data_IF_473092517268
#
_entry.id   IF_473092517268
#
_cell.length_a   1.000
_cell.length_b   1.000
_cell.length_c   1.000
_cell.angle_alpha   90.00
_cell.angle_beta   90.00
_cell.angle_gamma   90.00
#
_symmetry.space_group_name_H-M   'P 1'
#
loop_
_entity.id
_entity.type
_entity.pdbx_description
1 polymer ?
#
# COMPACT_ATOMS: atom_id res chain seq x y z
N UNK A 1 4.10 -1.53 15.54
CA UNK A 1 2.72 -0.69 16.28
C UNK A 1 1.40 -1.26 15.81
N UNK A 2 0.09 -1.11 16.04
CA UNK A 2 -1.03 -1.86 15.87
C UNK A 2 -1.55 -0.38 14.88
N UNK A 3 -2.10 -0.55 13.86
CA UNK A 3 -3.04 0.76 13.54
C UNK A 3 -3.63 1.34 14.35
N UNK A 4 -3.61 2.32 14.56
CA UNK A 4 -4.43 3.48 15.42
C UNK A 4 -4.03 2.81 16.76
N UNK A 5 -3.18 2.80 16.93
CA UNK A 5 -3.07 2.84 18.78
C UNK A 5 -3.17 4.10 18.86
N UNK A 6 -3.09 5.18 18.84
CA UNK A 6 -3.36 6.44 19.41
C UNK A 6 -4.59 6.83 19.15
N UNK A 7 -5.88 6.13 18.02
CA UNK A 7 -6.80 6.75 18.64
C UNK A 7 -7.83 6.50 20.08
N UNK A 8 -8.19 7.03 20.35
CA UNK A 8 -9.30 6.99 21.63
C UNK A 8 -10.44 8.00 21.75
N UNK A 9 -11.46 7.80 22.60
CA UNK A 9 -12.94 7.99 22.19
C UNK A 9 -12.93 9.48 22.12
N UNK A 10 -11.59 10.33 22.49
CA UNK A 10 -11.74 11.93 22.38
C UNK A 10 -10.56 12.46 21.65
N UNK A 11 -9.48 11.67 20.90
CA UNK A 11 -8.46 12.12 20.30
C UNK A 11 -9.13 13.08 19.07
N UNK A 12 -8.18 13.47 18.54
CA UNK A 12 -8.36 14.69 16.74
C UNK A 12 -7.73 13.32 16.26
N UNK A 13 -8.01 13.96 14.67
CA UNK A 13 -7.50 13.06 13.79
C UNK A 13 -5.86 13.25 13.59
N UNK A 14 -5.57 14.28 14.33
CA UNK A 14 -4.08 14.68 13.89
C UNK A 14 -3.51 13.82 15.38
N UNK A 15 -3.71 14.24 16.49
CA UNK A 15 -3.91 13.19 17.62
C UNK A 15 -3.86 11.62 17.27
N UNK A 16 -4.49 11.30 16.22
CA UNK A 16 -4.42 9.75 16.53
C UNK A 16 -3.69 9.40 15.28
N UNK A 17 -2.87 10.14 14.45
CA UNK A 17 -1.80 10.05 13.28
C UNK A 17 -2.83 9.89 12.23
N UNK A 18 -4.05 9.82 11.83
CA UNK A 18 -4.89 9.92 10.75
C UNK A 18 -4.75 10.67 9.41
N UNK A 19 -5.04 11.04 8.22
CA UNK A 19 -5.35 11.41 7.25
C UNK A 19 -6.31 12.18 7.75
N UNK A 20 -6.82 13.38 6.69
CA UNK A 20 -7.89 13.92 6.39
C UNK A 20 -9.09 12.84 6.69
N UNK A 21 -9.07 11.92 5.60
CA UNK A 21 -10.51 11.40 5.62
C UNK A 21 -10.32 9.75 6.47
N UNK A 22 -9.59 9.92 7.74
CA UNK A 22 -9.68 8.93 8.95
C UNK A 22 -8.55 7.78 8.90
N UNK A 23 -8.03 7.79 7.54
CA UNK A 23 -7.26 7.03 7.31
C UNK A 23 -5.95 6.73 8.24
N UNK A 24 -5.73 6.01 8.69
CA UNK A 24 -4.26 5.50 9.92
C UNK A 24 -3.16 5.07 9.37
N UNK A 25 -2.31 5.42 10.06
CA UNK A 25 -0.85 4.61 9.27
C UNK A 25 -0.78 5.05 7.91
N UNK A 26 -0.67 6.08 7.43
CA UNK A 26 -0.35 6.43 5.82
C UNK A 26 1.18 6.79 5.62
N UNK A 27 2.10 6.72 6.75
CA UNK A 27 3.70 7.10 7.08
C UNK A 27 4.03 6.54 7.89
N UNK A 28 4.58 5.55 8.03
CA UNK A 28 5.88 5.02 8.93
C UNK A 28 5.12 3.63 8.84
N UNK A 29 5.06 2.54 9.99
CA UNK A 29 4.95 1.60 10.08
C UNK A 29 4.90 0.57 9.13
N UNK A 30 4.95 0.23 8.27
CA UNK A 30 5.42 -1.02 7.07
C UNK A 30 4.90 -0.06 5.70
N UNK A 31 5.67 -0.71 4.78
CA UNK A 31 5.61 -0.33 3.18
C UNK A 31 4.38 -1.03 2.54
N UNK A 32 3.57 0.09 2.35
CA UNK A 32 2.32 -1.02 1.42
C UNK A 32 2.46 -1.24 -0.25
N UNK A 33 1.90 -2.23 -0.59
CA UNK A 33 2.21 -2.66 -2.12
C UNK A 33 1.02 -1.72 -2.80
N UNK A 34 1.07 -1.35 -3.83
CA UNK A 34 0.61 -0.59 -4.95
C UNK A 34 0.81 -0.92 -6.00
N UNK A 35 0.15 -0.27 -7.41
CA UNK A 35 -0.54 -0.43 -8.44
C UNK A 35 0.85 1.01 -8.81
N UNK A 36 1.62 0.37 -9.85
CA UNK A 36 2.55 1.96 -10.04
C UNK A 36 2.39 1.84 -11.66
N UNK A 37 2.31 3.46 -11.84
CA UNK A 37 1.95 3.96 -13.29
C UNK A 37 3.16 4.50 -14.17
N UNK A 38 4.15 3.99 -13.49
CA UNK A 38 6.02 3.60 -14.20
C UNK A 38 5.92 2.41 -15.62
N UNK A 39 5.09 1.60 -15.42
CA UNK A 39 4.85 0.59 -16.20
C UNK A 39 3.53 0.51 -16.84
N UNK A 40 3.62 0.03 -18.29
CA UNK A 40 3.15 -0.07 -19.35
C UNK A 40 1.34 -1.13 -18.15
N UNK A 41 1.71 -1.94 -17.96
CA UNK A 41 0.99 -3.00 -17.14
C UNK A 41 0.11 -2.24 -15.98
N UNK A 42 1.02 -1.41 -15.40
CA UNK A 42 -0.08 -0.72 -14.19
C UNK A 42 -0.52 0.35 -15.00
N UNK A 43 -0.26 0.79 -15.79
CA UNK A 43 -1.22 2.00 -16.48
C UNK A 43 -2.42 1.54 -17.23
N UNK A 44 -2.31 0.10 -17.46
CA UNK A 44 -3.56 -0.68 -18.14
C UNK A 44 -4.52 -1.23 -16.93
N UNK A 45 -3.70 -0.82 -15.38
CA UNK A 45 -5.25 -1.49 -14.68
C UNK A 45 -6.12 -0.79 -14.18
N UNK A 46 -7.14 -1.52 -14.37
CA UNK A 46 -8.79 -0.80 -14.65
C UNK A 46 -9.59 -0.89 -13.32
N UNK A 47 -8.72 -1.26 -12.23
CA UNK A 47 -9.86 -1.64 -10.93
C UNK A 47 -10.38 -2.84 -10.62
N UNK A 48 -10.13 -3.59 -11.52
CA UNK A 48 -11.66 -4.52 -11.45
C UNK A 48 -10.51 -5.55 -10.32
N UNK A 49 -11.87 -5.99 -9.53
CA UNK A 49 -11.47 -6.93 -7.97
C UNK A 49 -11.21 -8.25 -9.08
N UNK A 50 -10.05 -9.18 -7.94
CA UNK A 50 -10.47 -10.29 -8.47
C UNK A 50 -11.61 -11.09 -7.71
N UNK A 51 -11.70 -12.03 -8.82
CA UNK A 51 -13.09 -13.40 -8.08
C UNK A 51 -12.66 -14.07 -7.02
N UNK A 52 -11.55 -13.98 -6.48
CA UNK A 52 -10.61 -15.03 -5.36
C UNK A 52 -10.21 -16.52 -5.77
N UNK A 53 -10.14 -16.22 -7.02
CA UNK A 53 -9.43 -17.88 -7.87
C UNK A 53 -7.90 -17.30 -8.21
N UNK A 54 -7.36 -18.29 -8.18
CA UNK A 54 -5.39 -18.21 -8.43
C UNK A 54 -5.54 -19.29 -9.45
N UNK A 55 -4.52 -18.88 -10.24
CA UNK A 55 -4.02 -20.39 -11.03
C UNK A 55 -3.46 -21.50 -10.39
N UNK A 56 -3.18 -22.19 -11.26
CA UNK A 56 -2.38 -23.74 -9.78
C UNK A 56 -1.14 -23.14 -10.05
N UNK A 57 -0.70 -22.26 -10.04
CA UNK A 57 0.74 -21.58 -9.95
C UNK A 57 0.65 -20.05 -8.62
N UNK A 58 -0.70 -20.03 -8.51
CA UNK A 58 -1.01 -19.33 -7.13
C UNK A 58 -1.48 -17.56 -8.10
N UNK A 59 -1.69 -17.36 -9.45
CA UNK A 59 -1.52 -16.12 -9.83
C UNK A 59 -2.82 -16.06 -9.79
N UNK A 60 -3.34 -14.42 -9.98
CA UNK A 60 -4.38 -14.12 -10.10
C UNK A 60 -4.98 -14.24 -11.44
N UNK A 61 -5.81 -14.54 -12.00
CA UNK A 61 -6.65 -14.94 -13.29
C UNK A 61 -7.43 -13.55 -14.09
N UNK A 62 -7.23 -12.12 -13.33
CA UNK A 62 -7.73 -10.54 -13.68
C UNK A 62 -7.01 -9.87 -14.85
N UNK A 63 -7.48 -9.85 -15.86
CA UNK A 63 -6.21 -9.11 -17.24
C UNK A 63 -6.18 -8.02 -16.65
N UNK A 64 -5.03 -7.60 -16.76
CA UNK A 64 -4.51 -6.13 -16.46
C UNK A 64 -4.11 -5.80 -15.36
N UNK A 65 -4.06 -6.78 -14.29
CA UNK A 65 -3.68 -6.81 -13.27
C UNK A 65 -1.82 -7.26 -13.42
N UNK A 66 -1.27 -5.93 -12.51
CA UNK A 66 0.20 -5.87 -12.82
C UNK A 66 0.80 -6.57 -11.99
N UNK A 67 2.28 -7.74 -12.53
CA UNK A 67 2.73 -8.52 -11.75
C UNK A 67 3.60 -7.87 -10.93
N UNK A 68 3.97 -6.47 -11.69
CA UNK A 68 4.77 -5.50 -10.59
C UNK A 68 4.63 -4.76 -9.67
N UNK A 69 4.44 -4.82 -7.94
CA UNK A 69 3.87 -3.93 -7.81
C UNK A 69 4.76 -2.96 -6.72
N UNK A 70 4.78 -1.45 -6.56
CA UNK A 70 5.41 -0.93 -5.81
C UNK A 70 5.19 -0.66 -4.62
N UNK A 71 6.32 0.11 -3.57
CA UNK A 71 5.94 0.46 -2.56
C UNK A 71 5.16 1.97 -1.88
N UNK A 72 4.71 2.26 -1.23
CA UNK A 72 4.67 3.57 -0.45
C UNK A 72 4.40 3.45 1.02
N UNK A 73 4.53 4.61 1.73
CA UNK A 73 4.48 4.95 3.22
C UNK A 73 5.40 4.97 4.15
N UNK A 74 6.68 4.11 3.52
CA UNK A 74 7.97 4.20 4.63
C UNK A 74 7.22 3.16 5.70
N UNK A 75 8.41 2.92 6.68
CA UNK A 75 8.32 1.56 7.53
C UNK A 75 8.89 2.34 9.06
N UNK A 76 8.58 1.51 9.65
CA UNK A 76 8.99 1.70 11.47
C UNK A 76 10.67 2.74 11.85
N UNK A 77 11.33 1.99 10.47
CA UNK A 77 12.61 2.03 10.24
C UNK A 77 13.22 3.15 9.55
N UNK A 78 12.16 3.74 8.95
CA UNK A 78 11.97 5.33 8.26
C UNK A 78 12.67 6.06 9.04
N UNK A 79 13.78 7.00 9.03
CA UNK A 79 14.80 7.88 9.86
C UNK A 79 15.00 9.27 9.06
N UNK A 80 14.54 8.48 7.24
CA UNK A 80 15.17 10.30 6.53
C UNK A 80 13.35 10.15 6.12
N UNK A 81 13.23 11.93 6.62
CA UNK A 81 12.26 12.53 6.61
C UNK A 81 11.08 12.26 4.88
N UNK A 82 12.29 12.19 3.91
CA UNK A 82 11.95 11.66 2.59
C UNK A 82 10.77 10.35 2.24
N UNK A 83 11.29 9.57 3.01
CA UNK A 83 10.99 8.08 2.70
C UNK A 83 9.35 7.88 3.37
N UNK A 84 9.18 8.61 4.56
CA UNK A 84 8.24 9.05 5.24
C UNK A 84 6.37 10.03 4.61
N UNK A 85 7.61 10.83 4.04
CA UNK A 85 6.53 11.69 2.89
C UNK A 85 5.61 10.79 1.76
N UNK A 86 3.94 11.54 1.83
CA UNK A 86 3.19 11.05 1.35
C UNK A 86 3.22 11.08 -0.38
N UNK A 87 4.38 11.89 -0.72
CA UNK A 87 4.37 11.86 -2.54
C UNK A 87 5.61 11.33 -2.15
N UNK A 88 6.26 10.41 -1.93
CA UNK A 88 7.61 9.30 -1.90
C UNK A 88 7.40 8.60 -2.65
N UNK A 89 8.18 8.53 -3.80
CA UNK A 89 7.83 7.31 -4.81
C UNK A 89 9.63 6.68 -5.36
N UNK A 90 10.10 6.59 -4.49
CA UNK A 90 11.18 6.10 -4.86
C UNK A 90 11.82 4.55 -4.88
N UNK A 91 10.36 3.81 -4.44
CA UNK A 91 10.46 2.81 -3.97
C UNK A 91 9.20 2.12 -4.60
N UNK A 92 8.92 2.67 -6.18
CA UNK A 92 7.96 2.37 -7.04
C UNK A 92 8.66 1.89 -8.37
N UNK A 93 9.44 1.59 -8.17
CA UNK A 93 10.66 1.40 -9.35
C UNK A 93 10.81 -0.02 -9.65
N UNK A 94 10.96 -0.68 -8.43
CA UNK A 94 11.43 -2.03 -8.45
C UNK A 94 10.19 -3.05 -8.20
N UNK A 95 10.78 -4.25 -8.56
CA UNK A 95 9.76 -5.59 -8.61
C UNK A 95 9.84 -5.83 -7.22
N UNK A 96 8.76 -5.56 -6.15
CA UNK A 96 9.03 -6.33 -5.04
C UNK A 96 7.62 -7.20 -4.92
N UNK A 97 7.31 -7.83 -5.77
CA UNK A 97 6.32 -9.00 -5.63
C UNK A 97 6.56 -10.06 -5.33
N UNK A 98 8.03 -10.66 -5.63
CA UNK A 98 9.12 -11.81 -5.40
C UNK A 98 9.43 -12.03 -4.52
N UNK A 99 9.72 -10.73 -3.11
CA UNK A 99 9.85 -10.99 -2.05
C UNK A 99 9.10 -10.61 -0.81
N UNK A 100 9.21 -11.47 0.11
CA UNK A 100 8.44 -10.90 1.44
C UNK A 100 9.29 -10.01 2.12
N UNK A 101 9.40 -8.94 3.07
CA UNK A 101 9.97 -8.47 3.73
C UNK A 101 9.11 -8.43 5.23
N UNK A 102 9.87 -8.03 5.81
CA UNK A 102 9.28 -8.32 7.89
C UNK A 102 8.54 -6.76 7.95
N UNK A 103 8.86 -5.52 6.47
CA UNK A 103 8.43 -4.39 6.65
C UNK A 103 7.80 -3.81 5.49
N UNK A 104 7.06 -4.84 5.15
CA UNK A 104 6.01 -4.59 3.99
C UNK A 104 4.44 -5.48 4.47
N UNK A 105 3.51 -4.73 4.11
CA UNK A 105 2.21 -5.10 4.28
C UNK A 105 1.47 -4.60 3.18
N UNK A 106 0.57 -4.53 3.39
CA UNK A 106 -0.80 -4.23 2.33
C UNK A 106 -2.41 -3.68 3.20
N UNK A 107 -2.98 -2.70 2.56
CA UNK A 107 -3.88 -1.99 2.36
C UNK A 107 -5.22 -2.52 1.56
N UNK A 108 -6.18 -2.90 2.45
CA UNK A 108 -7.31 -3.42 1.52
C UNK A 108 -8.15 -2.19 1.06
N UNK A 109 -8.17 -2.09 -0.39
CA UNK A 109 -9.47 -1.41 -0.84
C UNK A 109 -10.45 -2.29 -1.43
N UNK A 110 -11.35 -1.10 -1.75
CA UNK A 110 -13.09 -1.83 -2.31
C UNK A 110 -13.70 -0.72 -3.15
N UNK A 111 -13.72 -1.37 -4.49
CA UNK A 111 -15.16 -0.19 -4.75
C UNK A 111 -16.37 0.41 -4.14
N UNK A 112 -16.14 1.81 -4.48
CA UNK A 112 -17.29 2.92 -3.44
C UNK A 112 -18.55 2.91 -4.60
N UNK A 113 -19.66 2.84 -4.47
CA UNK A 113 -20.78 2.21 -4.45
C UNK A 113 -20.80 1.41 -5.61
#
# INVERSE_FOLDING_TARGET
LRSGCFAGATTTREQAGATYYGVMEMSGNCWEYVVVVSTATGKGYTGKHGDGVLSDTGERNETNWPNRLGLKGGTWGSITLNAINISDRANTGGDYSTQRYNSTGGRGVRTAP
#
